data_IF_854418903706
#
_entry.id   IF_854418903706
#
_cell.length_a   1.000
_cell.length_b   1.000
_cell.length_c   1.000
_cell.angle_alpha   90.00
_cell.angle_beta   90.00
_cell.angle_gamma   90.00
#
_symmetry.space_group_name_H-M   'P 1'
#
loop_
_entity.id
_entity.type
_entity.pdbx_description
1 polymer ?
#
# COMPACT_ATOMS: atom_id res chain seq x y z
N UNK A 1 11.76 6.43 -0.62
CA UNK A 1 11.19 6.87 -2.07
C UNK A 1 10.71 5.12 -2.02
N UNK A 2 9.40 5.77 -2.14
CA UNK A 2 8.02 4.50 -1.93
C UNK A 2 7.49 4.21 -3.28
N UNK A 3 6.95 2.73 -3.33
CA UNK A 3 6.69 2.34 -5.00
C UNK A 3 4.64 2.40 -4.76
N UNK A 4 4.24 3.19 -6.00
CA UNK A 4 3.14 3.46 -5.95
C UNK A 4 2.35 2.68 -7.28
N UNK A 5 1.60 2.36 -7.49
CA UNK A 5 0.73 1.23 -8.14
C UNK A 5 -0.09 2.61 -8.72
N UNK A 6 -0.79 2.51 -9.73
CA UNK A 6 -1.37 3.17 -10.59
C UNK A 6 -3.22 3.49 -9.13
N UNK A 7 -2.85 4.99 -8.55
CA UNK A 7 -4.01 4.88 -7.75
C UNK A 7 -3.56 4.26 -6.65
N UNK A 8 -3.06 3.38 -5.82
CA UNK A 8 -3.04 2.89 -4.49
C UNK A 8 -1.18 2.20 -4.37
N UNK A 9 -0.78 1.88 -3.57
CA UNK A 9 0.53 1.33 -3.00
C UNK A 9 0.11 -0.10 -2.86
N UNK A 10 1.31 -1.17 -2.90
CA UNK A 10 0.40 -2.41 -2.57
C UNK A 10 0.22 -2.63 -1.57
N UNK A 11 -0.62 -3.78 -1.27
CA UNK A 11 -1.73 -3.91 -0.45
C UNK A 11 -2.95 -4.77 -1.03
N UNK A 12 -3.98 -5.38 0.05
CA UNK A 12 -5.09 -5.62 -0.11
C UNK A 12 -5.80 -6.27 0.85
N UNK A 13 -7.06 -7.23 0.76
CA UNK A 13 -7.72 -7.67 1.62
C UNK A 13 -7.05 -9.09 2.55
N UNK A 14 -7.45 -9.34 4.24
CA UNK A 14 -6.68 -10.37 4.66
C UNK A 14 -7.86 -11.44 4.48
N UNK A 15 -7.18 -12.08 3.96
CA UNK A 15 -7.73 -13.93 4.42
C UNK A 15 -8.28 -14.39 5.28
N UNK A 16 -8.67 -15.38 5.46
CA UNK A 16 -9.12 -16.55 6.28
C UNK A 16 -7.96 -16.91 7.71
N UNK A 17 -7.77 -16.18 8.03
CA UNK A 17 -6.43 -16.83 9.56
C UNK A 17 -5.20 -15.69 9.04
N UNK A 18 -5.38 -15.10 8.15
CA UNK A 18 -4.19 -13.90 8.15
C UNK A 18 -4.30 -12.83 8.96
N UNK A 19 -3.32 -12.63 9.31
CA UNK A 19 -3.01 -11.04 10.26
C UNK A 19 -3.12 -10.08 9.13
N UNK A 20 -3.23 -9.18 9.07
CA UNK A 20 -2.87 -7.37 8.19
C UNK A 20 -1.34 -7.45 8.44
N UNK A 21 -0.64 -7.71 9.04
CA UNK A 21 0.35 -7.66 8.48
C UNK A 21 1.54 -8.60 7.31
N UNK A 22 0.31 -9.83 7.39
CA UNK A 22 0.78 -11.10 6.97
C UNK A 22 0.64 -10.93 5.16
N UNK A 23 -1.01 -10.31 5.12
CA UNK A 23 -1.45 -9.80 4.14
C UNK A 23 -0.15 -8.73 3.38
N UNK A 24 0.19 -7.55 4.20
CA UNK A 24 0.96 -6.78 3.60
C UNK A 24 2.22 -7.54 3.00
N UNK A 25 2.95 -8.08 3.51
CA UNK A 25 4.33 -8.82 3.31
C UNK A 25 4.14 -9.79 2.34
N UNK A 26 2.41 -10.51 1.82
CA UNK A 26 2.10 -11.35 0.70
C UNK A 26 2.04 -10.12 -0.53
N UNK A 27 1.14 -9.67 -0.48
CA UNK A 27 0.94 -8.31 -1.47
C UNK A 27 2.24 -7.89 -2.07
N UNK A 28 2.76 -7.51 -1.44
CA UNK A 28 4.56 -6.90 -1.74
C UNK A 28 5.28 -7.82 -2.54
N UNK A 29 5.36 -9.19 -1.89
CA UNK A 29 5.81 -10.48 -2.61
C UNK A 29 4.45 -10.38 -4.41
N UNK A 30 3.39 -10.77 -4.21
CA UNK A 30 2.68 -11.18 -5.06
C UNK A 30 2.29 -9.67 -6.26
N UNK A 31 2.33 -8.36 -6.21
CA UNK A 31 2.24 -6.97 -6.50
C UNK A 31 3.22 -6.66 -7.15
N UNK A 32 4.23 -6.52 -6.66
CA UNK A 32 5.75 -5.83 -7.15
C UNK A 32 6.89 -6.78 -6.75
N UNK A 33 6.96 -8.02 -6.72
CA UNK A 33 7.82 -9.30 -6.36
C UNK A 33 9.03 -8.53 -5.22
N UNK A 34 8.76 -7.94 -4.14
CA UNK A 34 9.55 -7.64 -3.18
C UNK A 34 9.72 -8.24 -1.88
N UNK A 35 10.71 -8.37 -1.28
CA UNK A 35 10.87 -9.09 0.16
C UNK A 35 10.45 -7.85 1.04
N UNK A 36 10.35 -7.18 2.06
CA UNK A 36 9.91 -6.47 2.95
C UNK A 36 9.98 -7.04 3.89
N UNK A 37 11.01 -5.90 4.80
CA UNK A 37 10.68 -5.57 6.29
C UNK A 37 9.77 -4.85 7.36
N UNK A 38 8.42 -4.99 7.03
CA UNK A 38 7.59 -3.99 8.32
C UNK A 38 8.19 -3.73 9.53
N UNK A 39 8.73 -2.74 9.61
CA UNK A 39 8.56 -1.16 10.39
C UNK A 39 7.96 -1.13 11.47
N UNK A 40 7.00 -0.21 11.24
CA UNK A 40 5.81 0.31 11.80
C UNK A 40 4.81 0.37 11.24
N UNK A 41 3.67 0.85 11.73
CA UNK A 41 1.94 1.36 11.16
C UNK A 41 2.48 3.13 11.14
N UNK A 42 1.93 3.24 10.17
CA UNK A 42 1.87 5.22 9.92
C UNK A 42 0.82 5.31 9.57
N UNK A 43 -0.57 4.57 9.39
CA UNK A 43 -1.80 5.10 9.16
C UNK A 43 -3.04 4.09 9.56
N UNK A 44 -3.86 4.54 10.20
CA UNK A 44 -5.08 3.47 10.23
C UNK A 44 -6.61 4.69 10.12
N UNK A 45 -7.15 3.71 9.41
CA UNK A 45 -8.32 4.37 8.79
C UNK A 45 -9.74 3.04 9.02
N UNK A 46 -10.83 3.57 9.29
CA UNK A 46 -12.00 2.68 8.71
C UNK A 46 -13.26 3.38 7.61
N UNK A 47 -13.76 2.53 6.90
CA UNK A 47 -14.83 2.92 6.04
C UNK A 47 -15.98 1.85 5.91
N UNK A 48 -17.03 2.34 6.15
CA UNK A 48 -18.09 1.29 6.49
C UNK A 48 -18.78 1.31 5.00
N UNK A 49 -18.57 0.30 4.19
CA UNK A 49 -19.11 -0.19 3.40
C UNK A 49 -20.26 -0.51 2.98
N UNK A 50 -21.71 0.41 2.97
CA UNK A 50 -23.24 0.25 2.73
C UNK A 50 -23.43 -0.78 1.69
N UNK A 51 -22.23 -1.09 0.99
CA UNK A 51 -22.71 -2.03 -0.36
C UNK A 51 -22.86 -3.21 -0.06
N UNK A 52 -22.12 -3.68 0.98
CA UNK A 52 -21.34 -5.07 1.75
C UNK A 52 -21.69 -4.94 2.82
N UNK A 53 -22.40 -4.05 4.00
CA UNK A 53 -23.08 -4.05 4.75
C UNK A 53 -21.64 -4.19 5.99
N UNK A 54 -20.24 -3.72 5.60
CA UNK A 54 -18.77 -4.35 6.46
C UNK A 54 -17.99 -3.27 6.31
N UNK A 55 -17.96 -3.44 7.48
CA UNK A 55 -16.91 -2.29 8.05
C UNK A 55 -15.20 -2.85 7.46
N UNK A 56 -14.82 -2.04 6.88
CA UNK A 56 -13.29 -2.42 6.40
C UNK A 56 -12.42 -1.45 7.21
N UNK A 57 -10.82 -1.87 7.61
CA UNK A 57 -10.43 -1.38 8.33
C UNK A 57 -8.93 -1.31 7.98
N UNK A 58 -8.40 -0.05 7.54
CA UNK A 58 -7.27 -0.15 6.47
C UNK A 58 -5.86 0.08 7.53
N UNK A 59 -4.87 -0.82 7.67
CA UNK A 59 -3.86 -0.29 8.38
C UNK A 59 -2.52 -0.25 7.43
N UNK A 60 -1.80 1.11 7.09
CA UNK A 60 -0.58 1.28 6.22
C UNK A 60 0.94 1.36 6.68
N UNK A 61 1.66 0.44 6.47
CA UNK A 61 2.72 0.21 7.06
C UNK A 61 3.89 0.80 6.58
N UNK A 62 5.01 1.09 6.71
CA UNK A 62 6.38 1.62 6.17
C UNK A 62 6.98 0.19 6.53
N UNK A 63 7.81 0.37 5.30
CA UNK A 63 8.58 -0.86 5.69
C UNK A 63 10.35 -1.13 4.34
N UNK A 64 10.79 -1.75 4.65
CA UNK A 64 12.26 -1.33 4.18
C UNK A 64 12.63 -2.78 3.01
N UNK A 65 12.75 -3.08 1.49
CA UNK A 65 13.14 -3.71 0.92
C UNK A 65 14.18 -4.53 1.30
N UNK A 66 14.57 -5.74 1.99
CA UNK A 66 15.56 -6.62 2.34
C UNK A 66 16.69 -6.71 0.82
N UNK A 67 16.03 -7.43 -0.36
CA UNK A 67 17.05 -7.14 -1.35
C UNK A 67 16.11 -6.83 -2.01
N UNK A 68 16.38 -6.21 -3.02
CA UNK A 68 16.18 -5.54 -4.32
C UNK A 68 16.12 -6.47 -5.53
N UNK A 69 15.18 -7.05 -5.51
CA UNK A 69 14.64 -7.62 -7.01
C UNK A 69 14.32 -6.74 -7.72
N UNK A 70 14.01 -7.07 -8.97
CA UNK A 70 13.18 -6.64 -10.35
C UNK A 70 11.95 -6.49 -10.38
N UNK A 71 11.15 -5.27 -10.35
CA UNK A 71 9.49 -5.38 -10.04
C UNK A 71 8.89 -6.23 -11.04
N UNK A 72 7.88 -6.77 -10.87
CA UNK A 72 7.49 -7.55 -11.77
C UNK A 72 5.94 -7.37 -11.14
N UNK A 73 4.99 -6.71 -11.81
CA UNK A 73 3.94 -6.78 -11.66
C UNK A 73 2.87 -7.92 -11.49
N UNK A 74 1.47 -8.18 -10.46
CA UNK A 74 0.63 -8.54 -11.07
C UNK A 74 0.02 -8.02 -12.26
N UNK A 75 -0.04 -8.73 -13.76
CA UNK A 75 -0.69 -8.10 -14.33
C UNK A 75 -2.19 -8.10 -14.36
N UNK A 76 -3.06 -9.01 -13.74
CA UNK A 76 -4.31 -9.16 -13.26
C UNK A 76 -4.99 -8.09 -12.35
N UNK A 77 -3.94 -7.61 -11.23
CA UNK A 77 -4.10 -6.24 -11.22
C UNK A 77 -3.76 -4.59 -10.97
N UNK A 78 -2.41 -5.02 -11.80
CA UNK A 78 -1.81 -3.62 -11.82
C UNK A 78 -1.03 -3.92 -12.96
N UNK A 79 -0.85 -2.52 -13.86
CA UNK A 79 -0.18 -2.64 -15.42
C UNK A 79 1.37 -1.54 -14.91
N UNK A 80 0.77 -1.18 -14.15
CA UNK A 80 2.07 -0.04 -14.02
C UNK A 80 2.44 0.50 -12.50
N UNK A 81 3.99 0.40 -12.46
CA UNK A 81 4.06 0.94 -11.28
C UNK A 81 4.86 2.68 -11.20
N UNK A 82 5.73 3.57 -10.61
CA UNK A 82 5.89 4.56 -10.38
C UNK A 82 7.34 4.40 -8.89
N UNK A 83 7.99 4.75 -8.99
CA UNK A 83 8.84 4.83 -7.79
C UNK A 83 8.64 6.53 -7.55
N UNK A 84 8.26 6.95 -6.44
CA UNK A 84 8.20 8.38 -6.11
C UNK A 84 8.83 8.56 -4.72
N UNK A 85 9.46 9.72 -4.80
CA UNK A 85 10.37 10.08 -3.48
C UNK A 85 9.45 11.11 -2.93
N UNK A 86 8.01 11.50 -3.30
CA UNK A 86 7.17 12.25 -2.58
C UNK A 86 5.77 12.71 -3.75
N UNK A 87 4.82 12.72 -3.01
CA UNK A 87 3.11 12.67 -3.79
C UNK A 87 3.67 13.77 -4.73
N UNK A 88 4.41 14.81 -5.29
CA UNK A 88 3.90 15.66 -6.26
C UNK A 88 4.61 15.05 -7.34
N UNK A 89 5.44 14.09 -6.84
CA UNK A 89 6.02 13.47 -7.96
C UNK A 89 4.68 12.38 -9.18
N UNK A 90 3.44 12.43 -8.39
CA UNK A 90 1.97 12.38 -8.78
C UNK A 90 1.48 13.16 -9.55
N UNK A 91 0.75 12.55 -10.72
CA UNK A 91 -0.87 13.76 -11.07
C UNK A 91 -2.06 13.76 -9.97
N UNK A 92 -2.89 14.79 -9.39
CA UNK A 92 -3.31 14.92 -8.47
C UNK A 92 -4.44 13.96 -8.38
N UNK A 93 -5.10 13.68 -9.77
CA UNK A 93 -5.75 12.23 -10.14
C UNK A 93 -5.55 11.23 -10.04
N UNK A 94 -4.44 10.99 -9.75
CA UNK A 94 -4.10 9.87 -9.26
C UNK A 94 -3.63 9.47 -7.56
N UNK A 95 -3.61 10.70 -7.10
CA UNK A 95 -3.37 10.37 -5.38
C UNK A 95 -4.89 9.95 -4.81
N UNK A 96 -4.68 8.88 -3.87
CA UNK A 96 -5.95 8.65 -2.80
C UNK A 96 -5.85 9.70 -1.93
N UNK A 97 -7.48 9.80 -1.15
CA UNK A 97 -7.19 10.78 -0.23
C UNK A 97 -5.96 10.57 1.18
N UNK A 98 -6.56 8.66 1.28
CA UNK A 98 -5.66 8.66 2.47
C UNK A 98 -3.81 8.74 2.15
N UNK A 99 -3.58 8.68 1.19
CA UNK A 99 -2.16 9.02 0.86
C UNK A 99 -2.18 11.04 1.23
N UNK A 100 -2.87 11.37 1.09
CA UNK A 100 -2.48 12.84 1.27
C UNK A 100 -2.15 12.75 2.69
N UNK A 101 -3.17 12.21 3.56
CA UNK A 101 -2.89 12.22 5.15
C UNK A 101 -1.92 11.45 5.80
N UNK A 102 -1.24 10.18 5.14
CA UNK A 102 -0.15 9.78 5.21
C UNK A 102 0.83 10.85 5.53
N UNK A 103 1.08 11.65 4.25
CA UNK A 103 1.84 12.45 3.90
C UNK A 103 2.16 14.08 4.29
N UNK A 104 0.69 14.61 4.72
CA UNK A 104 0.48 15.80 5.46
C UNK A 104 0.78 15.64 7.02
N UNK A 105 0.21 14.70 7.81
CA UNK A 105 0.67 14.32 9.16
C UNK A 105 2.37 14.45 9.32
N UNK A 106 2.41 15.84 9.15
CA UNK A 106 4.14 16.41 9.33
C UNK A 106 3.82 16.20 10.80
N UNK A 107 3.79 15.21 12.07
CA UNK A 107 4.21 15.06 13.50
C UNK A 107 5.81 14.71 13.04
N UNK A 108 6.60 15.52 13.21
CA UNK A 108 8.01 15.56 13.87
C UNK A 108 7.45 16.46 15.26
#
# INVERSE_FOLDING_TARGET
>A
MFIHLIGDIPGGSVEENELPREVALREAMEEVNQKILIDKIIHEDSQFDASQETVFTRLVYTGRIMEQHDIILDLEEHTVFVWITSLKDLEEELIVPYLIDIFDDKSI
#
